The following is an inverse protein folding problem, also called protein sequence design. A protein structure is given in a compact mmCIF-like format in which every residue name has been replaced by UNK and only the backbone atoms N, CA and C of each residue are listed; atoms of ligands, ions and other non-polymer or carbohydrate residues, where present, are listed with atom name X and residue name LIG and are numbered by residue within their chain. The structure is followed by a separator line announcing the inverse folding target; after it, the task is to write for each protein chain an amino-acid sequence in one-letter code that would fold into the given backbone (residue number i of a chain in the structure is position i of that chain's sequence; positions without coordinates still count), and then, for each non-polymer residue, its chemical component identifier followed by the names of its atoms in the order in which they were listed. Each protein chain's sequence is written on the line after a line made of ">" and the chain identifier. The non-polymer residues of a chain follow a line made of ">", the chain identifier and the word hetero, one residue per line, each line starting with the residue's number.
data_IF_736915958892
#
_entry.id   IF_736915958892
#
_cell.length_a   1.000
_cell.length_b   1.000
_cell.length_c   1.000
_cell.angle_alpha   90.00
_cell.angle_beta   90.00
_cell.angle_gamma   90.00
#
_symmetry.space_group_name_H-M   'P 1'
#
loop_
_entity.id
_entity.type
_entity.pdbx_description
1 polymer ?
#
# COMPACT_ATOMS: atom_id res chain seq x y z
N UNK A 1 -14.37 32.83 1.90
CA UNK A 1 -15.25 31.98 1.69
C UNK A 1 -15.98 31.35 2.98
N UNK A 2 -17.46 31.13 3.25
CA UNK A 2 -17.20 30.60 4.58
C UNK A 2 -18.07 28.99 5.19
N UNK A 3 -17.80 28.37 6.08
CA UNK A 3 -18.36 27.03 5.97
C UNK A 3 -20.03 27.14 6.31
N UNK A 4 -20.69 26.30 5.96
CA UNK A 4 -22.11 26.23 6.36
C UNK A 4 -22.12 25.16 7.93
N UNK A 5 -23.34 25.70 8.45
CA UNK A 5 -23.57 25.35 10.11
C UNK A 5 -25.79 25.32 10.01
N UNK A 6 -25.72 24.15 10.47
CA UNK A 6 -27.48 23.67 10.58
C UNK A 6 -27.44 24.88 11.81
N UNK A 7 -28.64 25.51 11.55
CA UNK A 7 -29.33 26.27 12.68
C UNK A 7 -29.92 25.63 13.68
N UNK A 8 -29.64 24.27 13.90
CA UNK A 8 -29.63 23.31 15.27
C UNK A 8 -28.69 22.83 15.76
N UNK A 9 -27.55 23.93 14.95
CA UNK A 9 -25.90 23.72 15.97
C UNK A 9 -25.64 25.05 16.45
N UNK A 10 -24.49 25.41 17.54
CA UNK A 10 -23.72 26.42 18.14
C UNK A 10 -22.80 26.34 18.46
N UNK A 11 -21.94 26.74 18.64
CA UNK A 11 -20.64 26.73 18.72
C UNK A 11 -20.39 27.43 20.64
N UNK A 12 -20.01 27.22 21.63
CA UNK A 12 -19.76 26.65 23.02
C UNK A 12 -18.58 26.53 23.39
N UNK A 13 -18.37 26.96 24.96
CA UNK A 13 -17.39 26.53 25.22
C UNK A 13 -17.45 24.74 25.80
N UNK A 14 -16.42 24.14 25.36
CA UNK A 14 -16.02 22.95 25.65
C UNK A 14 -16.20 22.18 26.92
N UNK A 15 -16.13 20.87 27.18
CA UNK A 15 -15.74 20.14 27.66
C UNK A 15 -14.23 19.58 27.90
N UNK A 16 -14.37 18.86 26.48
CA UNK A 16 -13.01 18.34 25.56
C UNK A 16 -12.10 19.34 25.39
N UNK A 17 -12.72 20.03 24.49
CA UNK A 17 -11.02 21.22 23.94
C UNK A 17 -11.73 22.43 23.87
N UNK A 18 -10.93 23.87 24.18
CA UNK A 18 -11.43 25.66 23.78
C UNK A 18 -12.95 25.20 23.64
N UNK A 19 -13.91 24.99 22.53
CA UNK A 19 -15.02 25.40 21.90
C UNK A 19 -15.33 24.19 21.35
N UNK A 20 -16.67 24.09 21.37
CA UNK A 20 -16.91 23.04 20.73
C UNK A 20 -18.81 23.44 20.12
N UNK A 21 -18.88 22.40 19.32
CA UNK A 21 -19.87 22.97 18.50
C UNK A 21 -21.22 21.88 18.86
N UNK A 22 -22.54 22.24 19.56
CA UNK A 22 -23.38 21.59 20.25
C UNK A 22 -24.75 21.52 19.62
N UNK A 23 -25.59 20.80 19.74
CA UNK A 23 -26.97 21.23 19.35
C UNK A 23 -27.78 21.53 19.92
N UNK A 24 -28.20 22.54 19.59
CA UNK A 24 -29.23 23.54 20.26
C UNK A 24 -30.97 22.68 20.32
N UNK A 25 -31.29 21.60 19.58
CA UNK A 25 -32.31 20.91 19.26
C UNK A 25 -31.84 19.94 19.11
N UNK A 26 -32.59 18.35 19.17
CA UNK A 26 -32.64 17.43 18.40
C UNK A 26 -32.59 17.52 16.91
N UNK A 27 -30.98 16.61 16.53
CA UNK A 27 -30.95 16.30 15.61
C UNK A 27 -30.73 14.47 15.17
N UNK A 28 -31.57 14.55 13.82
CA UNK A 28 -31.77 13.08 13.64
C UNK A 28 -30.55 12.14 13.07
N UNK A 29 -30.57 10.73 12.77
CA UNK A 29 -29.71 10.53 12.52
C UNK A 29 -29.33 10.75 10.82
N UNK A 30 -28.45 10.67 10.08
CA UNK A 30 -28.18 11.55 8.89
C UNK A 30 -28.41 12.82 8.21
N UNK A 31 -28.92 13.61 9.14
CA UNK A 31 -28.93 14.89 9.18
C UNK A 31 -27.49 15.61 8.68
N UNK A 32 -27.25 16.58 8.19
CA UNK A 32 -26.18 17.54 7.68
C UNK A 32 -25.76 18.87 8.81
N UNK A 33 -24.81 18.05 9.64
CA UNK A 33 -24.93 19.36 10.48
C UNK A 33 -23.71 20.68 10.31
N UNK A 34 -22.92 20.14 9.14
CA UNK A 34 -22.04 21.60 9.05
C UNK A 34 -21.39 21.02 7.51
N UNK A 35 -21.03 22.00 6.81
CA UNK A 35 -20.54 21.77 5.65
C UNK A 35 -19.04 22.89 5.20
N UNK A 36 -17.94 22.29 5.39
CA UNK A 36 -16.70 22.97 5.11
C UNK A 36 -16.63 23.75 4.22
N UNK A 37 -16.27 24.69 4.43
CA UNK A 37 -16.09 26.27 3.70
C UNK A 37 -14.76 26.47 3.51
N UNK A 38 -14.17 27.14 2.64
CA UNK A 38 -12.59 27.88 3.05
C UNK A 38 -12.01 27.64 1.22
N UNK A 39 -10.88 28.34 0.92
CA UNK A 39 -10.34 28.20 0.61
C UNK A 39 -8.89 26.87 -0.13
N UNK A 40 -9.18 26.31 -1.13
CA UNK A 40 -8.09 25.08 -1.39
C UNK A 40 -6.41 25.49 -1.33
N UNK A 41 -5.99 25.03 -0.62
CA UNK A 41 -4.26 24.88 -0.79
C UNK A 41 -3.88 23.96 -0.75
N UNK A 42 -2.41 24.06 -1.49
CA UNK A 42 -1.34 23.13 -1.56
C UNK A 42 -0.70 23.24 -0.13
N UNK A 43 0.09 21.93 -0.07
CA UNK A 43 1.03 22.04 1.24
C UNK A 43 1.91 23.30 1.34
N UNK A 44 2.45 23.89 0.34
CA UNK A 44 3.44 24.97 0.32
C UNK A 44 2.27 25.85 0.64
N UNK A 45 1.58 26.59 0.29
CA UNK A 45 0.98 27.61 0.74
C UNK A 45 0.28 27.02 2.08
N UNK A 46 -0.61 26.25 2.22
CA UNK A 46 -1.17 25.83 3.66
C UNK A 46 0.06 26.33 4.62
N UNK A 47 1.20 25.60 4.50
CA UNK A 47 2.38 25.60 5.51
C UNK A 47 3.12 27.37 5.72
N UNK A 48 2.42 28.18 4.78
CA UNK A 48 2.91 29.36 4.95
C UNK A 48 1.69 30.51 5.59
N UNK A 49 0.98 29.69 5.66
CA UNK A 49 -0.06 30.75 6.74
C UNK A 49 -0.82 29.88 7.57
N UNK A 50 -0.44 28.35 7.87
CA UNK A 50 -0.90 27.49 8.99
C UNK A 50 -0.57 28.40 10.15
N UNK A 51 -0.09 29.23 10.78
CA UNK A 51 -0.16 30.06 11.60
C UNK A 51 -1.62 31.23 12.05
N UNK A 52 -1.72 31.37 11.07
CA UNK A 52 -2.94 32.52 11.09
C UNK A 52 -4.10 31.88 10.39
N UNK A 53 -3.97 30.74 10.22
CA UNK A 53 -5.52 29.92 9.51
C UNK A 53 -5.83 28.89 10.59
N UNK A 54 -4.75 28.17 11.08
CA UNK A 54 -5.26 26.81 12.28
C UNK A 54 -5.86 27.16 13.59
N UNK A 55 -6.52 26.27 13.91
CA UNK A 55 -7.07 25.18 13.51
C UNK A 55 -8.32 24.93 12.58
N UNK A 56 -8.65 25.87 11.62
CA UNK A 56 -9.87 25.91 10.90
C UNK A 56 -9.72 25.21 9.25
N UNK A 57 -8.62 24.54 9.24
CA UNK A 57 -8.15 23.37 8.13
C UNK A 57 -8.87 22.37 8.50
N UNK A 58 -8.99 21.48 7.05
CA UNK A 58 -9.19 20.22 6.69
C UNK A 58 -8.83 19.90 5.65
N UNK A 59 -8.07 18.54 5.66
CA UNK A 59 -7.48 17.68 4.26
C UNK A 59 -8.56 17.00 3.72
N UNK A 60 -8.19 17.47 2.45
CA UNK A 60 -9.07 16.81 1.57
C UNK A 60 -7.73 16.38 0.46
N UNK A 61 -7.03 15.92 0.15
CA UNK A 61 -6.19 15.08 -0.52
C UNK A 61 -4.68 15.11 0.04
N UNK A 62 -3.94 13.93 -0.27
CA UNK A 62 -2.23 14.37 -0.20
C UNK A 62 -2.04 15.67 -0.17
N UNK A 63 -1.66 16.30 0.40
CA UNK A 63 -0.74 17.65 -0.24
C UNK A 63 -1.74 18.98 -0.88
N UNK A 64 -3.15 18.56 -0.16
CA UNK A 64 -4.37 19.40 -0.21
C UNK A 64 -5.29 19.34 1.16
N UNK A 65 -5.85 20.86 1.70
CA UNK A 65 -6.42 21.35 2.47
C UNK A 65 -7.81 22.61 1.98
N UNK A 66 -8.49 22.47 2.38
CA UNK A 66 -9.23 23.28 2.78
C UNK A 66 -9.13 24.03 3.86
N UNK A 67 -9.08 25.50 4.02
CA UNK A 67 -9.14 26.26 4.96
C UNK A 67 -9.25 28.17 4.68
N UNK A 68 -9.28 28.50 5.97
CA UNK A 68 -9.36 30.09 5.51
C UNK A 68 -8.47 30.66 4.80
N UNK A 69 -8.36 31.96 4.35
CA UNK A 69 -7.18 32.69 4.03
C UNK A 69 -7.00 33.36 4.48
N UNK A 70 -7.37 34.29 5.68
CA UNK A 70 -6.96 35.31 6.88
C UNK A 70 -7.01 34.53 8.02
N UNK A 71 -6.78 34.86 9.01
CA UNK A 71 -7.21 35.01 10.50
C UNK A 71 -9.07 35.50 10.86
N UNK A 72 -9.33 36.48 10.12
CA UNK A 72 -10.63 37.27 10.30
C UNK A 72 -11.63 36.50 9.84
N UNK A 73 -11.47 35.35 8.87
CA UNK A 73 -12.15 34.48 8.36
C UNK A 73 -12.63 33.01 8.99
N UNK A 74 -11.50 32.62 10.06
CA UNK A 74 -10.71 31.70 11.24
C UNK A 74 -12.44 31.13 11.38
N UNK A 75 -13.27 31.98 12.34
CA UNK A 75 -14.46 32.73 13.43
C UNK A 75 -15.56 31.77 12.14
N UNK A 76 -15.61 31.87 10.71
CA UNK A 76 -16.78 31.75 9.91
C UNK A 76 -16.87 29.95 9.38
N UNK A 77 -15.24 29.57 9.33
CA UNK A 77 -14.70 28.22 9.25
C UNK A 77 -13.78 27.26 10.51
N UNK A 78 -14.02 27.62 11.37
CA UNK A 78 -13.87 26.49 12.32
C UNK A 78 -14.89 25.57 12.44
N UNK A 79 -15.04 24.46 12.32
CA UNK A 79 -16.12 23.68 12.72
C UNK A 79 -16.62 23.45 13.91
N UNK A 80 -15.37 23.73 14.79
CA UNK A 80 -15.67 23.41 16.47
C UNK A 80 -15.99 22.23 16.66
N UNK A 81 -15.64 20.84 15.76
CA UNK A 81 -16.24 19.44 15.83
C UNK A 81 -14.60 18.88 16.61
N UNK A 82 -14.50 19.09 17.96
CA UNK A 82 -13.79 18.07 18.69
C UNK A 82 -13.38 16.60 18.54
N UNK A 83 -12.49 15.91 18.71
CA UNK A 83 -12.19 14.76 18.88
C UNK A 83 -12.91 13.97 19.67
N UNK A 84 -14.00 12.59 19.56
CA UNK A 84 -14.30 11.78 20.49
C UNK A 84 -13.70 10.28 19.90
N UNK A 85 -13.39 9.96 21.02
CA UNK A 85 -13.49 8.04 20.10
C UNK A 85 -14.42 7.45 20.47
N UNK A 86 -15.46 7.74 20.77
CA UNK A 86 -16.69 7.32 20.39
C UNK A 86 -18.10 8.37 19.77
N UNK A 87 -17.67 9.18 18.67
CA UNK A 87 -18.40 10.22 17.94
C UNK A 87 -19.68 10.16 17.73
N UNK A 88 -20.55 11.20 17.09
CA UNK A 88 -21.82 11.65 16.83
C UNK A 88 -22.19 11.85 15.71
N UNK A 89 -20.71 12.47 15.14
CA UNK A 89 -20.45 13.36 13.93
C UNK A 89 -19.67 12.33 13.02
N UNK A 90 -20.18 12.22 11.70
CA UNK A 90 -19.18 11.65 10.65
C UNK A 90 -18.94 12.09 9.62
N UNK A 91 -18.70 11.60 8.37
CA UNK A 91 -18.56 12.55 6.62
C UNK A 91 -19.34 11.97 5.93
N UNK A 92 -19.96 12.71 5.23
CA UNK A 92 -20.48 12.13 4.11
C UNK A 92 -19.83 12.87 2.49
N UNK A 93 -19.17 12.13 1.70
CA UNK A 93 -18.60 12.67 0.10
C UNK A 93 -16.85 13.22 1.20
N UNK A 94 -16.60 14.45 1.02
CA UNK A 94 -15.26 15.07 1.27
C UNK A 94 -15.62 15.89 2.76
N UNK A 95 -16.13 16.68 2.51
CA UNK A 95 -16.41 18.34 2.85
C UNK A 95 -17.82 18.45 3.79
N UNK A 96 -18.66 17.30 4.20
CA UNK A 96 -20.29 17.24 4.46
C UNK A 96 -20.13 16.60 5.43
N UNK A 97 -20.41 16.87 6.96
CA UNK A 97 -20.29 16.06 7.87
C UNK A 97 -21.95 16.12 8.78
N UNK A 98 -22.37 15.07 9.03
CA UNK A 98 -24.03 14.03 9.12
C UNK A 98 -23.64 13.57 10.60
N UNK A 99 -24.70 13.71 11.11
CA UNK A 99 -25.14 12.94 12.25
C UNK A 99 -25.32 11.44 12.16
N UNK A 100 -24.29 10.59 12.63
CA UNK A 100 -23.99 8.92 12.62
C UNK A 100 -25.27 8.22 13.50
N UNK A 101 -25.76 9.04 14.26
CA UNK A 101 -26.80 8.76 15.11
C UNK A 101 -27.72 9.90 15.63
N UNK A 102 -28.72 9.52 16.48
CA UNK A 102 -29.54 10.66 16.73
C UNK A 102 -29.13 11.30 17.85
N UNK A 103 -29.13 12.91 17.88
CA UNK A 103 -28.27 13.41 18.94
C UNK A 103 -29.50 14.66 19.37
N UNK A 104 -29.21 14.26 21.23
CA UNK A 104 -30.14 14.92 21.84
C UNK A 104 -29.45 16.57 21.53
N UNK A 105 -30.54 17.38 21.89
CA UNK A 105 -30.54 18.61 22.51
C UNK A 105 -29.64 18.80 23.57
N UNK A 106 -28.17 19.98 23.40
CA UNK A 106 -27.16 19.98 24.42
C UNK A 106 -26.03 18.98 24.07
N UNK A 107 -26.17 18.50 23.47
CA UNK A 107 -25.18 17.40 23.19
C UNK A 107 -23.75 18.11 22.39
N UNK A 108 -22.53 17.36 22.74
CA UNK A 108 -21.55 18.47 21.95
C UNK A 108 -21.82 17.07 20.13
N UNK A 109 -21.39 18.20 19.48
CA UNK A 109 -20.87 17.43 18.21
C UNK A 109 -19.69 17.17 18.19
N UNK A 110 -19.42 15.57 17.91
CA UNK A 110 -17.79 14.87 18.15
C UNK A 110 -17.93 14.17 17.02
N UNK A 111 -16.22 14.21 16.23
CA UNK A 111 -16.03 13.29 15.15
C UNK A 111 -14.87 12.83 15.79
N UNK A 112 -14.59 11.60 15.12
CA UNK A 112 -13.23 10.71 15.31
C UNK A 112 -12.04 11.26 14.22
N UNK A 113 -11.44 11.85 14.34
CA UNK A 113 -10.32 12.23 13.52
C UNK A 113 -9.45 11.70 12.37
N UNK A 114 -9.75 9.90 12.99
CA UNK A 114 -9.67 8.88 11.86
C UNK A 114 -10.41 8.73 10.53
N UNK A 115 -11.68 9.70 10.70
CA UNK A 115 -12.36 10.07 9.44
C UNK A 115 -12.19 10.85 8.45
N UNK A 116 -10.85 11.48 9.39
CA UNK A 116 -10.37 12.81 8.05
C UNK A 116 -9.04 13.02 8.05
N UNK A 117 -8.11 13.02 9.15
CA UNK A 117 -7.01 13.10 8.71
C UNK A 117 -6.37 11.62 8.20
N UNK A 118 -5.44 12.25 7.73
CA UNK A 118 -4.25 11.03 7.13
C UNK A 118 -2.70 11.61 7.28
N UNK A 119 -2.41 12.61 8.00
CA UNK A 119 -1.07 13.14 7.57
C UNK A 119 -0.40 12.29 8.76
N UNK A 120 0.93 11.58 8.93
CA UNK A 120 1.39 10.77 9.90
C UNK A 120 2.21 11.67 10.91
N UNK A 121 2.33 12.44 10.45
CA UNK A 121 3.17 13.57 11.54
C UNK A 121 2.15 14.03 12.84
N UNK A 122 0.20 14.03 12.36
CA UNK A 122 -0.41 14.72 13.63
C UNK A 122 -0.40 13.55 14.48
N UNK A 123 -0.76 14.24 15.66
CA UNK A 123 -0.51 13.34 16.97
C UNK A 123 -1.32 13.92 17.32
N UNK A 124 -2.29 13.67 18.48
CA UNK A 124 -2.94 14.39 19.95
C UNK A 124 -2.98 13.33 21.24
N UNK A 125 -2.66 13.75 21.92
CA UNK A 125 -3.31 13.33 23.33
C UNK A 125 -4.97 13.72 23.15
N UNK A 126 -5.24 12.11 24.08
CA UNK A 126 -6.98 12.61 24.27
C UNK A 126 -7.65 12.51 25.68
N UNK A 127 -8.09 13.57 25.75
CA UNK A 127 -9.20 13.94 26.77
C UNK A 127 -11.03 13.50 26.79
N UNK A 128 -10.87 13.01 25.34
CA UNK A 128 -12.39 13.08 25.23
C UNK A 128 -13.29 12.58 25.81
N UNK A 129 -13.04 11.71 27.19
CA UNK A 129 -14.07 10.52 28.00
C UNK A 129 -14.86 9.66 27.95
N UNK A 130 -14.62 9.48 26.63
CA UNK A 130 -15.40 8.39 25.87
C UNK A 130 -15.06 6.92 26.99
N UNK A 131 -15.73 5.78 26.69
CA UNK A 131 -15.33 5.01 27.75
C UNK A 131 -14.33 3.96 26.89
N UNK A 132 -14.24 3.80 25.80
CA UNK A 132 -13.40 2.99 24.92
C UNK A 132 -12.06 4.17 24.31
N UNK A 133 -11.22 5.36 25.17
CA UNK A 133 -11.02 6.31 24.89
C UNK A 133 -9.57 6.07 24.23
N UNK A 134 -8.75 5.79 23.23
CA UNK A 134 -7.68 5.53 22.57
C UNK A 134 -6.75 6.36 23.66
N UNK A 135 -6.74 6.93 24.03
CA UNK A 135 -5.79 8.03 24.77
C UNK A 135 -4.59 8.78 23.82
N UNK A 136 -4.30 8.27 22.90
CA UNK A 136 -3.69 9.02 21.82
C UNK A 136 -4.11 9.08 20.48
N UNK A 137 -4.36 9.89 19.66
CA UNK A 137 -4.77 10.06 18.30
C UNK A 137 -3.70 9.92 17.73
N UNK A 138 -4.01 9.40 16.48
CA UNK A 138 -2.58 9.31 14.94
C UNK A 138 -3.07 9.91 13.75
N UNK A 139 -2.97 10.59 12.84
CA UNK A 139 -2.93 10.62 11.78
C UNK A 139 -2.64 9.36 10.86
N UNK A 140 -2.12 8.44 11.31
CA UNK A 140 -2.69 6.63 10.84
C UNK A 140 -4.03 5.75 11.49
N UNK A 141 -4.67 6.78 12.57
CA UNK A 141 -5.53 5.49 13.25
C UNK A 141 -6.73 5.15 11.62
N UNK A 142 -7.01 6.25 10.76
CA UNK A 142 -7.52 5.47 9.76
C UNK A 142 -7.37 4.20 9.28
N UNK A 143 -6.00 3.80 9.99
CA UNK A 143 -5.68 2.27 9.26
C UNK A 143 -5.74 1.51 10.21
N UNK A 144 -6.72 1.70 11.36
CA UNK A 144 -7.19 0.77 12.24
C UNK A 144 -8.38 -0.15 11.87
N UNK A 145 -8.81 -1.75 12.12
CA UNK A 145 -9.61 -2.34 11.32
C UNK A 145 -11.01 -2.22 11.99
N UNK A 146 -10.65 -2.02 13.07
CA UNK A 146 -11.76 -1.99 14.31
C UNK A 146 -12.53 -0.20 14.20
N UNK A 147 -11.60 0.81 13.58
CA UNK A 147 -12.51 2.07 13.55
C UNK A 147 -12.99 2.30 11.84
N UNK A 148 -12.27 1.31 11.13
CA UNK A 148 -12.84 1.22 9.37
C UNK A 148 -14.40 0.60 9.56
N UNK A 149 -14.38 -0.65 10.30
CA UNK A 149 -15.33 -1.77 10.58
C UNK A 149 -16.60 -0.38 10.93
N UNK A 150 -16.51 0.19 12.51
CA UNK A 150 -17.10 1.03 13.04
C UNK A 150 -17.77 2.26 12.56
N UNK A 151 -16.83 2.97 11.47
CA UNK A 151 -17.23 4.01 10.95
C UNK A 151 -17.37 3.80 9.61
N UNK A 152 -17.75 2.38 8.90
CA UNK A 152 -18.00 2.33 7.58
C UNK A 152 -19.42 3.38 7.02
N UNK A 153 -18.77 4.29 5.84
CA UNK A 153 -19.88 4.87 5.36
C UNK A 153 -19.88 6.26 5.92
N UNK A 154 -18.67 6.55 6.56
CA UNK A 154 -18.24 7.93 7.32
C UNK A 154 -17.07 8.71 7.11
N UNK A 155 -16.44 7.76 6.89
CA UNK A 155 -14.69 8.27 6.23
C UNK A 155 -15.08 9.25 5.18
N UNK A 156 -14.11 10.43 4.94
CA UNK A 156 -13.68 11.34 3.89
C UNK A 156 -13.48 10.80 3.14
N UNK A 157 -13.93 11.11 1.47
CA UNK A 157 -13.70 10.21 0.27
C UNK A 157 -12.16 10.52 0.73
N UNK A 158 -11.00 11.33 0.63
CA UNK A 158 -9.99 11.11 0.72
C UNK A 158 -9.53 10.17 1.30
N UNK A 159 -10.01 9.84 2.78
CA UNK A 159 -9.94 8.46 3.56
C UNK A 159 -10.37 7.46 2.66
N UNK A 160 -11.58 7.29 2.42
CA UNK A 160 -11.56 5.90 1.59
C UNK A 160 -11.16 5.45 0.57
N UNK A 161 -10.18 6.74 -0.10
CA UNK A 161 -9.31 6.33 -1.35
C UNK A 161 -8.00 5.88 -0.75
N UNK A 162 -7.42 6.16 0.45
CA UNK A 162 -6.79 5.93 0.73
C UNK A 162 -6.64 4.49 1.20
N UNK A 163 -7.93 3.94 1.91
CA UNK A 163 -7.75 2.64 1.76
C UNK A 163 -7.83 1.53 0.75
N UNK A 164 -8.41 2.14 -0.51
CA UNK A 164 -8.04 1.67 -1.72
C UNK A 164 -7.02 1.92 -2.45
N UNK A 165 -5.90 2.27 -2.40
CA UNK A 165 -4.46 2.17 -2.17
C UNK A 165 -3.56 1.46 -1.60
N UNK A 166 -3.68 1.64 -0.13
CA UNK A 166 -3.01 0.56 0.50
C UNK A 166 -3.46 -1.05 0.25
N UNK A 167 -4.67 -1.59 -0.29
CA UNK A 167 -5.25 -2.66 -0.27
C UNK A 167 -4.48 -2.76 -1.76
N UNK A 168 -4.53 -2.08 -2.89
CA UNK A 168 -3.81 -2.31 -3.64
C UNK A 168 -2.61 -3.12 -4.23
N UNK A 169 -2.04 -1.33 -3.11
CA UNK A 169 -0.46 -1.73 -2.93
C UNK A 169 0.03 -3.53 -2.41
N UNK A 170 -0.59 -3.52 -2.10
CA UNK A 170 -0.27 -5.31 -1.30
C UNK A 170 -0.79 -6.20 -2.39
N UNK A 171 -1.54 -6.27 -3.60
CA UNK A 171 -2.02 -7.02 -4.62
C UNK A 171 -0.97 -7.59 -5.66
N UNK A 172 -0.35 -8.44 -5.77
CA UNK A 172 0.33 -8.66 -6.52
C UNK A 172 0.26 -9.58 -7.84
N UNK A 173 0.30 -8.99 -9.11
CA UNK A 173 0.10 -10.21 -10.54
C UNK A 173 0.73 -10.85 -10.75
N UNK A 174 0.69 -12.10 -11.01
CA UNK A 174 1.75 -12.98 -11.07
C UNK A 174 1.40 -13.45 -13.35
N UNK A 175 2.13 -13.13 -14.05
CA UNK A 175 2.24 -12.99 -15.20
C UNK A 175 3.18 -13.75 -15.90
N UNK A 176 2.60 -14.64 -17.28
CA UNK A 176 4.04 -15.46 -18.12
C UNK A 176 4.23 -13.87 -19.37
N UNK A 177 5.26 -13.92 -19.36
CA UNK A 177 5.61 -12.64 -20.34
C UNK A 177 5.59 -13.92 -21.93
N UNK A 178 4.19 -12.97 -22.71
CA UNK A 178 3.97 -13.39 -23.91
C UNK A 178 3.79 -12.41 -24.78
N UNK A 179 3.76 -10.64 -24.21
CA UNK A 179 4.32 -9.78 -25.52
C UNK A 179 5.30 -9.06 -25.26
N UNK A 180 5.91 -8.24 -26.28
CA UNK A 180 7.31 -7.83 -26.22
C UNK A 180 7.54 -6.62 -25.11
N UNK A 181 6.27 -5.89 -24.42
CA UNK A 181 6.83 -5.44 -23.40
C UNK A 181 7.34 -6.36 -22.08
N UNK A 182 6.53 -6.95 -21.62
CA UNK A 182 6.42 -7.85 -20.56
C UNK A 182 8.34 -8.56 -20.94
N UNK A 183 8.78 -8.93 -22.46
CA UNK A 183 9.69 -9.37 -22.22
C UNK A 183 11.17 -8.70 -21.84
N UNK A 184 10.85 -7.53 -22.43
CA UNK A 184 11.30 -5.77 -22.17
C UNK A 184 11.90 -5.63 -20.45
N UNK A 185 10.63 -5.50 -19.77
CA UNK A 185 10.32 -6.09 -18.69
C UNK A 185 11.57 -6.52 -17.83
N UNK A 186 11.18 -8.19 -18.68
CA UNK A 186 11.96 -9.23 -17.53
C UNK A 186 13.62 -8.92 -17.96
N UNK A 187 13.71 -8.31 -19.52
CA UNK A 187 14.92 -8.24 -19.59
C UNK A 187 15.79 -6.87 -18.59
N UNK A 188 15.23 -5.93 -18.29
CA UNK A 188 15.80 -4.90 -17.28
C UNK A 188 15.92 -5.91 -15.77
N UNK A 189 14.88 -6.87 -15.71
CA UNK A 189 15.27 -7.15 -14.10
C UNK A 189 16.46 -8.44 -14.03
N UNK A 190 16.99 -8.73 -15.62
CA UNK A 190 17.96 -9.42 -15.18
C UNK A 190 19.14 -9.11 -15.58
N UNK A 191 19.33 -7.91 -16.42
CA UNK A 191 20.19 -6.83 -16.37
C UNK A 191 20.74 -6.31 -14.64
N UNK A 192 19.53 -5.86 -14.72
CA UNK A 192 19.87 -5.49 -13.26
C UNK A 192 20.19 -6.52 -11.93
N UNK A 193 19.80 -7.90 -11.90
CA UNK A 193 20.28 -8.81 -11.08
C UNK A 193 21.53 -9.04 -11.55
N UNK A 194 21.91 -9.66 -12.59
CA UNK A 194 23.48 -9.69 -12.97
C UNK A 194 24.68 -8.57 -12.95
N UNK A 195 24.07 -7.28 -12.79
CA UNK A 195 24.93 -5.88 -12.29
C UNK A 195 24.89 -5.93 -10.79
N UNK A 196 23.60 -6.50 -9.97
CA UNK A 196 24.16 -6.97 -8.85
C UNK A 196 24.73 -7.53 -8.04
N UNK A 197 25.13 -8.95 -9.14
CA UNK A 197 26.30 -9.81 -8.61
C UNK A 197 27.61 -9.07 -8.61
N UNK A 198 28.43 -9.07 -7.71
CA UNK A 198 29.16 -8.70 -7.71
C UNK A 198 30.47 -9.79 -8.65
N UNK A 199 30.27 -10.90 -9.33
CA UNK A 199 31.14 -11.70 -10.49
C UNK A 199 30.20 -11.25 -11.62
N UNK A 200 31.82 -11.32 -12.17
CA UNK A 200 31.32 -11.12 -13.69
C UNK A 200 30.61 -12.67 -14.69
N UNK A 201 29.47 -12.25 -14.20
CA UNK A 201 28.74 -12.61 -15.87
C UNK A 201 28.81 -12.64 -17.06
N UNK A 202 29.36 -11.60 -17.73
CA UNK A 202 29.39 -11.30 -18.35
C UNK A 202 30.26 -12.20 -19.92
N UNK A 203 30.00 -13.41 -19.60
CA UNK A 203 30.59 -14.46 -20.40
C UNK A 203 29.46 -13.93 -21.79
N UNK A 204 30.38 -14.73 -23.24
CA UNK A 204 29.34 -14.50 -24.14
C UNK A 204 27.87 -15.16 -24.16
N UNK A 205 28.01 -16.33 -23.43
CA UNK A 205 26.36 -16.96 -23.32
C UNK A 205 25.27 -16.30 -22.68
N UNK A 206 25.67 -15.00 -21.32
CA UNK A 206 24.27 -14.44 -21.21
C UNK A 206 24.13 -13.38 -21.23
N UNK A 207 24.79 -12.84 -22.40
CA UNK A 207 24.28 -11.38 -23.10
C UNK A 207 23.70 -12.32 -24.40
N UNK A 208 23.66 -13.37 -25.17
CA UNK A 208 23.10 -13.59 -26.15
C UNK A 208 21.75 -14.26 -25.48
N UNK A 209 21.79 -15.12 -24.43
CA UNK A 209 20.74 -15.65 -23.25
C UNK A 209 19.54 -14.35 -23.36
N UNK A 210 20.12 -13.01 -22.85
CA UNK A 210 19.50 -11.86 -22.29
C UNK A 210 18.83 -11.22 -23.77
N UNK A 211 19.38 -11.54 -24.89
CA UNK A 211 19.01 -10.78 -26.52
C UNK A 211 17.65 -11.77 -26.48
N UNK A 212 17.81 -13.09 -26.36
CA UNK A 212 17.30 -14.20 -27.01
C UNK A 212 15.85 -14.79 -25.95
N UNK A 213 15.84 -14.37 -25.00
CA UNK A 213 14.48 -14.69 -23.96
C UNK A 213 13.44 -15.38 -24.46
N UNK A 214 12.88 -14.77 -25.61
CA UNK A 214 11.58 -15.42 -26.10
C UNK A 214 11.78 -16.70 -26.42
N UNK A 215 13.16 -17.05 -26.91
CA UNK A 215 13.57 -18.19 -27.22
C UNK A 215 13.93 -19.17 -26.34
N UNK A 216 14.78 -18.31 -25.08
CA UNK A 216 15.19 -19.59 -24.09
C UNK A 216 14.23 -20.02 -23.34
N UNK A 217 12.95 -18.99 -22.96
CA UNK A 217 12.13 -19.01 -21.88
C UNK A 217 10.73 -19.33 -22.32
N UNK A 218 10.42 -18.98 -24.31
CA UNK A 218 8.77 -18.77 -24.19
C UNK A 218 8.51 -20.37 -24.51
N UNK A 219 7.02 -20.64 -24.99
CA UNK A 219 6.56 -21.64 -25.27
C UNK A 219 7.39 -22.02 -26.31
N UNK A 220 6.74 -23.65 -26.51
CA UNK A 220 6.15 -24.47 -25.68
C UNK A 220 6.94 -24.85 -24.23
N UNK A 221 8.39 -24.60 -24.57
CA UNK A 221 8.90 -25.55 -23.60
C UNK A 221 9.81 -24.83 -22.10
N UNK A 222 9.43 -23.78 -22.36
CA UNK A 222 9.73 -23.00 -21.22
C UNK A 222 8.69 -21.69 -20.60
N UNK A 223 8.90 -21.30 -19.36
CA UNK A 223 7.86 -19.86 -19.47
C UNK A 223 8.92 -18.86 -18.64
N UNK A 224 8.93 -17.88 -18.90
CA UNK A 224 9.16 -16.66 -17.99
C UNK A 224 8.10 -15.85 -16.87
N UNK A 225 8.06 -16.39 -15.54
CA UNK A 225 6.88 -15.39 -15.00
C UNK A 225 7.35 -14.25 -14.41
N UNK A 226 6.37 -13.11 -13.91
CA UNK A 226 6.70 -11.76 -13.98
C UNK A 226 6.20 -11.81 -12.54
N UNK A 227 6.20 -10.64 -11.47
CA UNK A 227 5.66 -10.42 -10.68
C UNK A 227 5.24 -8.95 -11.01
N UNK A 228 4.03 -8.36 -10.96
CA UNK A 228 3.66 -6.98 -11.10
C UNK A 228 3.19 -6.45 -9.81
N UNK A 229 3.37 -5.05 -9.55
CA UNK A 229 3.23 -4.58 -8.66
C UNK A 229 2.48 -3.34 -8.74
N UNK A 230 1.42 -2.72 -8.34
CA UNK A 230 1.50 -0.98 -9.17
C UNK A 230 1.34 -0.66 -10.75
N UNK A 231 0.98 -1.53 -11.64
CA UNK A 231 1.51 -1.11 -12.41
C UNK A 231 2.95 -1.22 -13.13
N UNK A 232 4.18 -2.19 -11.95
CA UNK A 232 5.77 -1.84 -12.58
C UNK A 232 5.71 -3.68 -12.00
N UNK A 233 6.34 -3.90 -13.04
CA UNK A 233 6.96 -5.43 -12.93
C UNK A 233 8.59 -5.59 -11.82
N UNK A 234 8.28 -6.44 -11.16
CA UNK A 234 9.22 -5.91 -9.36
C UNK A 234 9.80 -7.02 -9.36
N UNK A 235 9.42 -8.36 -10.14
CA UNK A 235 10.52 -9.67 -9.97
C UNK A 235 10.24 -10.65 -11.36
N UNK A 236 10.91 -11.55 -11.23
CA UNK A 236 11.40 -12.20 -12.26
C UNK A 236 11.16 -13.96 -11.87
N UNK A 237 11.20 -14.98 -12.26
CA UNK A 237 11.66 -15.79 -12.42
C UNK A 237 11.65 -16.68 -13.91
N UNK A 238 12.41 -17.62 -14.43
CA UNK A 238 12.44 -18.51 -15.58
C UNK A 238 12.47 -19.89 -15.20
N UNK A 239 11.47 -20.56 -16.16
CA UNK A 239 11.96 -22.22 -16.55
C UNK A 239 12.01 -21.95 -18.16
N UNK A 240 13.49 -23.36 -18.15
CA UNK A 240 13.56 -23.69 -19.73
C UNK A 240 13.90 -25.07 -19.49
N UNK A 241 13.89 -25.89 -21.25
CA UNK A 241 13.87 -27.41 -20.90
C UNK A 241 15.47 -27.43 -20.89
N UNK A 242 15.70 -28.47 -20.02
CA UNK A 242 17.48 -29.11 -20.01
C UNK A 242 17.46 -30.51 -20.92
N UNK A 243 16.32 -31.48 -20.67
CA UNK A 243 16.48 -32.30 -20.93
C UNK A 243 15.45 -32.96 -21.36
N UNK A 244 15.27 -34.12 -21.88
CA UNK A 244 13.57 -34.96 -21.84
C UNK A 244 12.70 -34.89 -20.24
N UNK A 245 11.82 -34.85 -19.56
CA UNK A 245 11.49 -35.15 -19.17
C UNK A 245 11.96 -33.98 -17.57
N UNK A 246 13.08 -33.09 -17.90
CA UNK A 246 13.95 -32.45 -16.96
C UNK A 246 14.25 -31.29 -17.70
N UNK A 247 13.29 -29.95 -16.77
CA UNK A 247 13.83 -28.11 -16.95
C UNK A 247 14.17 -28.00 -15.47
N UNK A 248 14.98 -26.94 -16.10
CA UNK A 248 15.72 -25.52 -15.23
C UNK A 248 15.13 -24.41 -14.96
N UNK A 249 15.35 -24.29 -13.33
CA UNK A 249 14.81 -22.96 -12.88
C UNK A 249 16.08 -21.84 -13.43
N UNK A 250 15.75 -20.55 -13.78
CA UNK A 250 16.75 -19.67 -13.31
C UNK A 250 16.18 -18.27 -13.33
N UNK A 251 17.04 -17.64 -13.18
CA UNK A 251 16.64 -15.77 -13.08
C UNK A 251 16.11 -15.31 -12.13
N UNK A 252 15.78 -16.25 -11.11
CA UNK A 252 14.91 -16.17 -9.90
C UNK A 252 15.64 -14.11 -9.24
N UNK A 253 14.48 -13.09 -9.51
CA UNK A 253 15.07 -11.97 -8.72
C UNK A 253 13.96 -11.49 -8.37
N UNK A 254 13.91 -10.56 -7.36
CA UNK A 254 13.25 -9.51 -7.19
C UNK A 254 13.71 -8.35 -6.39
N UNK A 255 13.04 -6.34 -7.05
CA UNK A 255 13.85 -6.05 -6.83
C UNK A 255 13.93 -5.62 -5.10
N UNK A 256 15.30 -4.93 -4.64
CA UNK A 256 15.05 -4.33 -3.25
C UNK A 256 14.29 -3.87 -2.61
N UNK A 257 13.29 -3.06 -2.91
CA UNK A 257 12.56 -2.35 -2.25
C UNK A 257 11.17 -3.51 -2.62
N UNK A 258 10.95 -4.40 -3.25
CA UNK A 258 9.84 -5.45 -3.06
C UNK A 258 10.58 -6.99 -2.22
N UNK A 259 11.75 -6.78 -1.86
CA UNK A 259 12.28 -7.78 -0.46
C UNK A 259 11.15 -8.14 0.39
N UNK A 260 11.40 -9.09 1.17
CA UNK A 260 10.41 -9.66 2.70
C UNK A 260 9.48 -9.53 1.96
N UNK A 261 8.16 -9.86 1.21
CA UNK A 261 7.04 -9.70 0.75
C UNK A 261 6.11 -11.08 0.42
N UNK A 262 7.60 -11.97 0.49
CA UNK A 262 7.27 -13.57 0.35
C UNK A 262 7.20 -13.63 -1.34
N UNK A 263 7.84 -12.45 -1.75
CA UNK A 263 7.78 -12.81 -3.78
C UNK A 263 8.32 -13.68 -4.49
N UNK A 264 10.03 -14.11 -3.80
CA UNK A 264 10.54 -15.12 -4.33
C UNK A 264 10.17 -16.27 -4.19
N UNK A 265 9.18 -16.96 -3.18
CA UNK A 265 8.61 -18.40 -2.64
C UNK A 265 7.46 -18.13 -3.93
N UNK A 266 6.57 -16.85 -3.80
CA UNK A 266 5.45 -17.18 -4.68
C UNK A 266 5.76 -17.00 -5.95
N UNK A 267 6.70 -16.48 -6.82
CA UNK A 267 7.48 -16.85 -7.75
C UNK A 267 8.05 -18.48 -8.30
N UNK A 268 8.57 -18.91 -7.15
CA UNK A 268 9.45 -20.53 -7.63
C UNK A 268 8.29 -21.51 -7.37
N UNK A 269 6.85 -20.94 -6.60
CA UNK A 269 6.01 -21.54 -6.54
C UNK A 269 5.40 -21.76 -8.03
N UNK A 270 4.77 -20.67 -8.19
CA UNK A 270 4.09 -20.56 -9.48
C UNK A 270 5.44 -21.37 -10.42
N UNK A 271 6.39 -21.29 -10.96
CA UNK A 271 7.06 -21.66 -11.99
C UNK A 271 7.41 -23.08 -11.59
N UNK A 272 7.00 -23.71 -10.52
CA UNK A 272 7.46 -25.49 -9.93
C UNK A 272 6.05 -25.80 -11.02
N UNK A 273 4.83 -25.05 -10.37
CA UNK A 273 3.55 -25.21 -11.26
C UNK A 273 3.32 -25.41 -12.32
N UNK A 274 4.27 -24.77 -13.48
CA UNK A 274 4.00 -24.09 -14.34
C UNK A 274 5.01 -25.16 -14.88
N UNK A 275 5.81 -25.52 -14.71
CA UNK A 275 6.55 -26.80 -15.20
C UNK A 275 6.07 -28.09 -14.83
N UNK A 276 5.40 -28.37 -13.98
CA UNK A 276 4.39 -29.88 -14.07
C UNK A 276 3.92 -29.54 -15.29
N UNK A 277 2.87 -28.65 -15.36
CA UNK A 277 2.02 -27.98 -16.05
C UNK A 277 2.28 -28.39 -17.56
N UNK A 278 3.86 -28.26 -17.87
CA UNK A 278 4.39 -28.51 -19.08
C UNK A 278 4.81 -29.66 -19.63
N UNK A 279 4.46 -30.49 -18.43
CA UNK A 279 4.87 -32.12 -18.25
C UNK A 279 6.33 -32.46 -18.07
N UNK A 280 7.00 -31.62 -16.98
CA UNK A 280 8.37 -32.15 -16.71
C UNK A 280 8.42 -32.83 -14.98
N UNK A 281 9.11 -33.56 -15.31
CA UNK A 281 9.01 -34.55 -13.89
C UNK A 281 10.40 -34.24 -12.87
N UNK A 282 11.11 -33.47 -13.33
CA UNK A 282 12.39 -33.06 -12.48
C UNK A 282 12.36 -31.48 -12.55
N UNK A 283 13.20 -30.46 -11.80
CA UNK A 283 13.29 -29.17 -11.83
C UNK A 283 14.89 -29.17 -11.12
N UNK A 284 15.89 -28.95 -12.27
CA UNK A 284 16.97 -28.74 -11.74
C UNK A 284 17.29 -27.15 -11.31
N UNK A 285 18.29 -26.64 -10.61
CA UNK A 285 18.73 -24.95 -10.58
C UNK A 285 20.60 -25.19 -10.02
N UNK A 286 20.83 -24.31 -10.02
CA UNK A 286 22.00 -24.20 -9.88
C UNK A 286 21.97 -22.59 -8.81
N UNK A 287 22.73 -22.61 -7.64
CA UNK A 287 23.03 -21.09 -6.72
C UNK A 287 24.42 -21.10 -7.06
N UNK A 288 25.02 -19.75 -6.71
CA UNK A 288 26.07 -19.43 -6.30
C UNK A 288 26.36 -19.62 -4.19
N UNK A 289 27.61 -19.69 -3.69
CA UNK A 289 27.83 -19.57 -2.33
C UNK A 289 27.44 -18.79 -1.64
N UNK A 290 27.23 -17.19 -2.04
CA UNK A 290 26.65 -16.16 -1.48
C UNK A 290 25.42 -15.83 -1.26
N UNK A 291 24.78 -16.83 -2.15
CA UNK A 291 23.31 -16.46 -2.27
C UNK A 291 22.49 -17.28 -0.74
N UNK A 292 22.65 -17.17 0.24
CA UNK A 292 22.27 -18.12 1.12
C UNK A 292 20.85 -18.09 1.52
N UNK A 293 20.14 -16.42 1.38
CA UNK A 293 18.73 -16.88 1.54
C UNK A 293 18.19 -17.37 0.17
N UNK A 294 18.72 -17.14 -0.87
CA UNK A 294 18.09 -18.12 -1.87
C UNK A 294 18.28 -19.76 -1.75
N UNK A 295 19.25 -20.29 -1.23
CA UNK A 295 19.72 -21.69 -0.70
C UNK A 295 18.65 -21.82 0.33
N UNK A 296 18.63 -21.27 1.27
CA UNK A 296 17.36 -21.56 2.42
C UNK A 296 16.10 -21.66 1.90
N UNK A 297 15.71 -20.75 0.51
CA UNK A 297 14.42 -20.70 0.10
C UNK A 297 14.24 -22.10 -0.97
N UNK A 298 15.45 -22.34 -1.60
CA UNK A 298 15.48 -23.64 -2.45
C UNK A 298 15.28 -24.91 -1.22
N UNK A 299 15.57 -25.19 -0.46
CA UNK A 299 15.56 -26.68 0.65
C UNK A 299 14.45 -26.06 1.46
N UNK A 300 13.91 -25.30 1.59
CA UNK A 300 12.33 -25.06 2.09
C UNK A 300 11.21 -25.62 1.00
N UNK A 301 11.41 -25.33 -0.58
CA UNK A 301 10.70 -25.96 -1.46
C UNK A 301 11.20 -27.72 -1.88
N UNK A 302 12.17 -27.92 -1.22
CA UNK A 302 11.97 -29.59 -1.33
C UNK A 302 13.18 -29.93 -1.93
N UNK A 303 14.17 -28.70 -2.81
CA UNK A 303 15.13 -28.90 -3.50
C UNK A 303 16.27 -29.43 -2.59
N UNK A 304 16.83 -30.33 -3.44
CA UNK A 304 18.03 -31.36 -2.80
C UNK A 304 19.01 -31.44 -3.29
N UNK A 305 20.21 -31.23 -2.75
CA UNK A 305 21.71 -31.33 -3.49
C UNK A 305 21.74 -32.18 -4.76
N UNK A 306 22.00 -32.03 -5.93
CA UNK A 306 22.36 -32.91 -6.77
C UNK A 306 23.93 -32.75 -7.57
N UNK A 307 24.19 -34.10 -8.56
CA UNK A 307 25.68 -33.57 -8.97
C UNK A 307 25.43 -32.49 -9.50
N UNK A 308 27.01 -31.70 -9.95
CA UNK A 308 26.64 -31.13 -10.99
C UNK A 308 26.06 -31.85 -12.59
N UNK A 309 25.47 -30.77 -13.39
CA UNK A 309 25.07 -31.28 -14.67
C UNK A 309 25.34 -30.47 -15.46
N UNK A 310 25.92 -29.05 -15.08
CA UNK A 310 26.71 -28.42 -16.28
C UNK A 310 27.72 -27.66 -15.80
N UNK A 311 28.87 -27.03 -16.51
CA UNK A 311 29.84 -26.08 -16.02
C UNK A 311 29.05 -24.84 -14.97
N UNK A 312 29.81 -24.34 -14.15
CA UNK A 312 29.57 -23.14 -13.85
C UNK A 312 31.03 -22.30 -12.92
N UNK A 313 31.46 -21.55 -14.05
CA UNK A 313 32.93 -20.91 -13.41
C UNK A 313 32.91 -20.53 -12.17
N UNK A 314 32.10 -20.24 -11.05
CA UNK A 314 32.30 -19.87 -9.62
C UNK A 314 32.18 -21.02 -9.22
N UNK A 315 33.42 -20.90 -8.24
CA UNK A 315 33.96 -22.08 -7.60
C UNK A 315 32.77 -22.22 -6.12
N UNK A 316 32.87 -23.54 -5.79
CA UNK A 316 31.59 -23.71 -4.90
C UNK A 316 30.08 -23.37 -5.17
N UNK A 317 29.49 -23.14 -6.51
CA UNK A 317 28.44 -23.16 -6.55
C UNK A 317 27.63 -24.63 -6.19
N UNK A 318 26.56 -24.56 -5.75
CA UNK A 318 25.44 -25.87 -5.69
C UNK A 318 24.46 -26.21 -6.51
N UNK A 319 24.53 -26.93 -7.20
CA UNK A 319 23.44 -27.40 -7.91
C UNK A 319 22.54 -28.65 -6.75
N UNK A 320 21.12 -28.42 -7.22
CA UNK A 320 20.13 -28.87 -6.91
C UNK A 320 19.04 -29.45 -7.69
N UNK A 321 17.78 -30.23 -7.23
CA UNK A 321 17.23 -31.19 -8.08
C UNK A 321 15.66 -30.88 -6.88
N UNK A 322 14.33 -31.02 -7.20
CA UNK A 322 13.26 -30.80 -6.97
C UNK A 322 12.46 -32.24 -7.93
N UNK A 323 12.14 -33.55 -7.50
CA UNK A 323 10.89 -34.03 -8.34
C UNK A 323 9.59 -33.20 -8.34
N UNK A 324 8.96 -33.38 -9.17
CA UNK A 324 8.11 -32.29 -9.72
C UNK A 324 7.18 -33.28 -9.54
#
# INVERSE_FOLDING_TARGET
>A
MSSWFSAKTAKRRSRIEGRGLFAREPIAAGEIVAVKGGAIMDLTTFARLRDQVSPAEVQIEDGLYIAPCSADEIEANILCLNHSCDPNVGVRGQVTFVAMRDIPAGAELTIDYAMIDGDPAERMECSCGAPECRKVVTGDDWRRPDLQRRYAGYFSRYIQDRFGREQRATVVYLRRADSPELWSAARRLIEEYAASLDVDLEFQNFRDEVNALPREYGAPHGALILAERDGVVVGCVALRKLAEGVCEMKRLYVIPGSRDLGLGRTLCETVIAEARRLGYTRMRLDTLPSMGRAQDLYVSLGFKPTTPYRDNPVPGAKFMELAL
#
